data_IF_890127442643
#
_entry.id   IF_890127442643
#
_cell.length_a   1.000
_cell.length_b   1.000
_cell.length_c   1.000
_cell.angle_alpha   90.00
_cell.angle_beta   90.00
_cell.angle_gamma   90.00
#
_symmetry.space_group_name_H-M   'P 1'
#
loop_
_entity.id
_entity.type
_entity.pdbx_description
1 polymer ?
#
# COMPACT_ATOMS: atom_id res chain seq x y z
N UNK A 1 1.10 3.16 20.01
CA UNK A 1 1.00 2.78 21.96
C UNK A 1 0.56 3.49 23.24
N UNK A 2 -0.01 5.02 22.91
CA UNK A 2 -0.54 5.82 24.47
C UNK A 2 -0.80 5.13 24.70
N UNK A 3 -2.25 4.46 24.11
CA UNK A 3 -3.44 3.59 24.94
C UNK A 3 -3.07 2.18 25.27
N UNK A 4 -2.49 1.32 24.81
CA UNK A 4 -1.68 0.20 25.00
C UNK A 4 -0.29 -0.05 25.68
N UNK A 5 -0.22 -0.16 26.85
CA UNK A 5 1.49 -0.32 27.51
C UNK A 5 1.67 -1.41 27.20
N UNK A 6 3.09 -1.59 27.31
CA UNK A 6 3.59 -2.81 27.34
C UNK A 6 3.42 -3.34 28.69
N UNK A 7 3.29 -4.90 28.34
CA UNK A 7 2.79 -5.43 29.94
C UNK A 7 1.05 -6.15 30.30
N UNK A 8 0.50 -4.75 29.33
CA UNK A 8 -1.09 -4.83 29.94
C UNK A 8 -1.85 -6.01 29.42
N UNK A 9 -2.71 -6.27 30.47
CA UNK A 9 -3.55 -7.01 29.71
C UNK A 9 -4.25 -7.08 28.18
N UNK A 10 -4.56 -5.48 27.50
CA UNK A 10 -4.87 -5.29 26.56
C UNK A 10 -3.49 -5.93 25.21
N UNK A 11 -1.98 -5.23 25.76
CA UNK A 11 -1.03 -5.84 24.83
C UNK A 11 -0.31 -7.32 24.46
N UNK A 12 -0.72 -7.92 25.70
CA UNK A 12 -0.67 -9.38 25.91
C UNK A 12 -1.76 -10.06 25.05
N UNK A 13 -3.08 -9.73 24.76
CA UNK A 13 -4.33 -9.89 24.03
C UNK A 13 -3.67 -10.08 22.55
N UNK A 14 -3.08 -8.63 22.61
CA UNK A 14 -2.93 -8.22 20.94
C UNK A 14 -1.63 -8.68 20.53
N UNK A 15 -0.87 -9.13 21.17
CA UNK A 15 0.85 -9.90 20.87
C UNK A 15 -0.01 -11.29 20.73
N UNK A 16 -0.79 -11.71 21.14
CA UNK A 16 -1.49 -13.33 20.76
C UNK A 16 -2.46 -13.17 19.75
N UNK A 17 -2.83 -11.83 19.21
CA UNK A 17 -3.78 -11.85 17.97
C UNK A 17 -2.57 -11.99 16.83
N UNK A 18 -2.19 -10.69 17.05
CA UNK A 18 -0.45 -10.85 16.25
C UNK A 18 -1.31 -9.68 14.79
N UNK A 19 -2.40 -9.84 14.54
CA UNK A 19 -2.91 -8.66 13.58
C UNK A 19 -4.64 -8.74 13.50
N UNK A 20 -5.18 -7.75 13.14
CA UNK A 20 -6.86 -8.27 12.81
C UNK A 20 -7.20 -8.83 11.42
N UNK A 21 -8.11 -10.11 11.81
CA UNK A 21 -8.28 -10.93 10.63
C UNK A 21 -9.83 -10.21 10.01
N UNK A 22 -9.49 -10.08 8.43
CA UNK A 22 -10.15 -9.76 7.65
C UNK A 22 -10.95 -11.01 7.16
N UNK A 23 -12.36 -11.18 7.46
CA UNK A 23 -13.06 -12.26 6.79
C UNK A 23 -14.43 -10.74 5.91
N UNK A 24 -14.62 -12.46 5.15
CA UNK A 24 -15.34 -11.33 3.96
C UNK A 24 -16.83 -10.97 4.72
N UNK A 25 -17.53 -11.47 5.87
CA UNK A 25 -18.56 -10.76 6.20
C UNK A 25 -18.12 -10.38 7.55
N UNK A 26 -17.27 -10.15 8.04
CA UNK A 26 -16.86 -9.38 9.32
C UNK A 26 -15.01 -9.26 10.12
N UNK A 27 -15.02 -8.04 10.77
CA UNK A 27 -14.02 -8.31 11.13
C UNK A 27 -13.26 -8.97 12.48
N UNK A 28 -12.34 -9.31 12.36
CA UNK A 28 -11.96 -10.11 14.26
C UNK A 28 -11.04 -8.81 14.65
N UNK A 29 -11.31 -8.23 15.39
CA UNK A 29 -9.75 -6.71 15.46
C UNK A 29 -8.75 -7.31 16.47
N UNK A 30 -7.90 -6.54 16.02
CA UNK A 30 -6.43 -7.18 16.91
C UNK A 30 -6.69 -6.14 18.07
N UNK A 31 -7.63 -5.09 18.57
CA UNK A 31 -7.71 -4.49 19.66
C UNK A 31 -9.08 -4.39 20.07
N UNK A 32 -9.99 -3.95 21.20
CA UNK A 32 -10.67 -4.33 21.94
C UNK A 32 -11.55 -3.38 20.56
N UNK A 33 -12.96 -2.58 19.94
CA UNK A 33 -13.51 -1.86 19.49
C UNK A 33 -13.90 -0.45 19.69
N UNK A 34 -14.02 -0.62 21.04
CA UNK A 34 -13.63 0.58 21.67
C UNK A 34 -12.39 1.59 21.49
N UNK A 35 -11.38 0.71 21.87
CA UNK A 35 -10.02 1.60 21.01
C UNK A 35 -10.25 1.55 19.15
N UNK A 36 -10.18 1.01 18.64
CA UNK A 36 -10.33 0.48 17.31
C UNK A 36 -10.85 1.28 16.90
N UNK A 37 -12.61 1.45 16.64
CA UNK A 37 -12.76 2.84 16.32
C UNK A 37 -13.54 3.69 17.28
N UNK A 38 -13.03 3.54 18.30
CA UNK A 38 -13.48 4.76 18.90
C UNK A 38 -11.91 6.10 19.26
N UNK A 39 -10.61 5.60 20.04
CA UNK A 39 -9.59 6.43 20.34
C UNK A 39 -8.72 6.76 19.59
N UNK A 40 -8.70 5.37 19.16
CA UNK A 40 -7.87 5.56 18.12
C UNK A 40 -7.57 6.03 16.49
N UNK A 41 -9.62 5.74 16.65
CA UNK A 41 -9.82 5.91 15.17
C UNK A 41 -9.76 7.28 14.97
N UNK A 42 -9.25 8.04 13.81
CA UNK A 42 -8.73 9.51 13.39
C UNK A 42 -10.35 10.26 12.83
N UNK A 43 -10.99 9.89 13.76
CA UNK A 43 -12.83 10.28 13.49
C UNK A 43 -13.16 11.90 12.98
N UNK A 44 -13.78 12.02 12.31
CA UNK A 44 -13.91 13.13 11.58
C UNK A 44 -14.55 14.58 12.96
N UNK A 45 -13.92 15.56 12.81
CA UNK A 45 -13.77 16.46 13.89
C UNK A 45 -13.37 16.35 15.68
N UNK A 46 -12.95 15.36 15.54
CA UNK A 46 -12.67 15.07 16.92
C UNK A 46 -11.24 14.93 17.24
N UNK A 47 -10.97 15.73 18.18
CA UNK A 47 -9.06 15.82 18.62
C UNK A 47 -8.37 14.23 18.65
N UNK A 48 -7.62 13.69 18.55
CA UNK A 48 -7.14 12.88 18.25
C UNK A 48 -5.59 12.80 18.38
N UNK A 49 -4.62 11.47 19.28
CA UNK A 49 -3.18 12.05 19.49
C UNK A 49 -3.09 11.04 18.10
N UNK A 50 -1.35 11.42 17.60
CA UNK A 50 -1.40 10.49 16.69
C UNK A 50 0.74 10.53 16.96
N UNK A 51 0.78 9.49 16.43
CA UNK A 51 2.85 10.01 15.59
C UNK A 51 2.78 10.16 14.69
N UNK A 52 3.34 11.06 13.99
CA UNK A 52 3.21 11.92 12.48
C UNK A 52 4.46 11.64 12.17
N UNK A 53 4.90 11.42 10.90
CA UNK A 53 6.15 11.41 10.00
C UNK A 53 6.24 12.16 8.97
N UNK A 54 6.16 14.01 9.46
CA UNK A 54 6.83 14.93 8.44
C UNK A 54 7.22 14.76 7.74
N UNK A 55 7.33 14.87 6.33
CA UNK A 55 8.30 14.73 5.30
C UNK A 55 8.70 15.87 4.44
N UNK A 56 9.74 16.40 3.52
CA UNK A 56 10.26 17.39 2.72
C UNK A 56 10.40 16.59 1.77
N UNK A 57 9.93 16.24 0.73
CA UNK A 57 10.22 15.66 -0.78
C UNK A 57 9.99 16.99 -1.87
N UNK A 58 11.45 16.29 -2.58
CA UNK A 58 12.06 16.90 -3.87
C UNK A 58 11.18 16.56 -5.06
N UNK A 59 11.10 17.40 -6.23
CA UNK A 59 10.66 16.84 -7.61
C UNK A 59 10.74 15.45 -8.13
N UNK A 60 12.05 15.14 -7.71
CA UNK A 60 12.21 14.12 -8.03
C UNK A 60 11.32 12.41 -6.91
N UNK A 61 11.19 12.79 -5.84
CA UNK A 61 10.42 12.28 -5.54
C UNK A 61 11.33 11.28 -4.05
N UNK A 62 12.26 12.55 -4.02
CA UNK A 62 13.30 11.68 -2.56
C UNK A 62 12.55 12.48 -1.63
N UNK A 63 12.96 11.83 -0.24
CA UNK A 63 12.76 12.74 1.04
C UNK A 63 13.71 12.99 1.28
N UNK A 64 13.90 14.16 1.65
CA UNK A 64 15.05 15.33 2.14
C UNK A 64 15.20 15.59 3.56
N UNK A 65 14.19 15.55 4.04
CA UNK A 65 14.31 16.29 5.46
C UNK A 65 13.04 15.17 6.10
N UNK A 66 12.60 14.94 7.29
CA UNK A 66 11.72 14.01 7.97
C UNK A 66 11.48 14.39 9.35
N UNK A 67 10.95 14.37 9.73
CA UNK A 67 10.52 14.04 11.07
C UNK A 67 9.07 14.15 11.87
N UNK A 68 9.48 12.50 12.90
CA UNK A 68 8.72 11.47 13.48
C UNK A 68 8.71 11.82 15.30
N UNK A 69 7.18 12.71 15.43
CA UNK A 69 7.33 12.93 16.48
C UNK A 69 5.49 12.61 16.58
N UNK A 70 4.91 12.74 18.22
CA UNK A 70 3.80 12.45 18.79
C UNK A 70 3.09 13.51 18.54
N UNK A 71 1.97 13.63 17.74
CA UNK A 71 1.35 14.78 17.50
C UNK A 71 -0.02 14.77 17.88
N UNK A 72 -1.08 15.76 17.55
CA UNK A 72 -2.34 16.09 18.30
C UNK A 72 -3.03 16.61 16.60
N UNK A 73 -4.34 16.24 16.41
CA UNK A 73 -4.85 16.27 15.14
C UNK A 73 -6.30 16.12 15.20
N UNK A 74 -6.92 16.88 14.20
CA UNK A 74 -8.17 17.03 13.95
C UNK A 74 -8.55 16.56 12.32
N UNK A 75 -9.01 15.68 12.44
CA UNK A 75 -9.51 15.63 10.67
C UNK A 75 -10.42 16.37 10.28
N UNK A 76 -10.53 16.78 9.26
CA UNK A 76 -11.48 17.97 8.53
C UNK A 76 -13.07 16.94 7.83
N UNK A 77 -12.36 15.94 7.50
CA UNK A 77 -13.50 15.21 6.95
C UNK A 77 -13.05 13.59 6.78
N UNK A 78 -14.09 12.85 7.37
CA UNK A 78 -13.82 11.84 6.57
C UNK A 78 -14.71 11.34 5.33
N UNK A 79 -13.53 11.10 4.68
CA UNK A 79 -13.35 10.62 2.86
C UNK A 79 -13.59 9.28 2.34
N UNK A 80 -14.24 9.18 1.49
CA UNK A 80 -14.13 7.84 0.82
C UNK A 80 -12.95 7.75 -0.04
N UNK A 81 -12.25 6.67 -0.84
CA UNK A 81 -11.93 6.87 -2.26
C UNK A 81 -12.86 7.15 -3.11
N UNK A 82 -13.69 6.38 -3.75
CA UNK A 82 -15.29 7.31 -4.40
C UNK A 82 -15.19 8.95 -4.09
N UNK A 83 -15.26 9.38 -3.73
CA UNK A 83 -15.56 10.55 -3.90
C UNK A 83 -14.18 11.41 -3.91
N UNK A 84 -12.83 10.72 -3.54
CA UNK A 84 -11.85 11.49 -4.10
C UNK A 84 -11.19 11.29 -5.35
N UNK A 85 -11.92 9.91 -5.75
CA UNK A 85 -11.72 9.63 -7.45
C UNK A 85 -12.86 10.31 -7.97
N UNK A 86 -13.76 10.69 -7.58
CA UNK A 86 -14.66 11.52 -8.51
C UNK A 86 -14.54 13.27 -9.02
N UNK A 87 -13.62 13.28 -7.43
CA UNK A 87 -12.78 14.83 -7.61
C UNK A 87 -11.82 15.04 -8.01
N UNK A 88 -11.03 13.80 -8.46
CA UNK A 88 -9.50 14.12 -9.37
C UNK A 88 -9.37 13.05 -10.72
N UNK A 89 -10.49 12.71 -10.69
CA UNK A 89 -10.23 11.47 -12.15
C UNK A 89 -12.16 12.05 -12.55
N UNK A 90 -12.94 11.64 -12.30
CA UNK A 90 -14.07 12.03 -12.88
C UNK A 90 -14.65 13.59 -13.23
N UNK A 91 -13.91 14.47 -12.29
CA UNK A 91 -14.35 15.85 -12.02
C UNK A 91 -15.66 16.00 -11.81
N UNK A 92 -16.76 15.21 -11.06
CA UNK A 92 -17.67 15.34 -10.77
C UNK A 92 -18.18 16.78 -9.78
N UNK A 93 -18.80 17.55 -10.56
CA UNK A 93 -19.16 19.05 -9.90
C UNK A 93 -20.02 18.94 -8.74
N UNK A 94 -21.05 18.02 -8.52
CA UNK A 94 -21.37 18.16 -7.16
C UNK A 94 -20.29 17.43 -6.32
N UNK A 95 -19.88 16.88 -6.19
CA UNK A 95 -18.73 16.15 -5.16
C UNK A 95 -17.79 17.19 -5.15
N UNK A 96 -17.26 17.42 -5.96
CA UNK A 96 -15.86 18.83 -6.60
C UNK A 96 -16.95 20.22 -5.04
N UNK A 97 -17.95 20.93 -5.46
CA UNK A 97 -19.11 21.62 -4.94
C UNK A 97 -18.68 21.26 -3.71
N UNK A 98 -19.20 20.08 -2.64
CA UNK A 98 -19.77 19.55 -2.02
C UNK A 98 -18.29 19.80 -0.86
N UNK A 99 -17.03 19.37 -1.64
CA UNK A 99 -15.25 19.47 -0.86
C UNK A 99 -14.70 20.74 -1.36
N UNK A 100 -15.42 21.70 -1.56
CA UNK A 100 -14.41 22.54 -2.62
C UNK A 100 -13.66 23.25 -1.79
N UNK A 101 -13.49 23.26 -0.53
CA UNK A 101 -12.17 23.82 0.12
C UNK A 101 -10.89 23.11 0.46
N UNK A 102 -11.36 21.67 0.37
CA UNK A 102 -10.26 20.48 0.29
C UNK A 102 -9.74 20.23 -1.36
N UNK A 103 -10.37 20.61 -2.21
CA UNK A 103 -10.30 20.21 -3.73
C UNK A 103 -8.87 20.39 -3.80
N UNK A 104 -7.90 21.66 -3.62
CA UNK A 104 -7.18 22.14 -3.72
C UNK A 104 -5.90 21.18 -3.16
N UNK A 105 -6.08 20.74 -1.50
CA UNK A 105 -5.25 19.77 -1.34
C UNK A 105 -5.51 18.37 -1.83
N UNK A 106 -6.59 17.83 -2.45
CA UNK A 106 -6.86 16.34 -2.81
C UNK A 106 -5.74 16.41 -4.60
N UNK A 107 -5.96 18.10 -4.91
CA UNK A 107 -5.15 17.92 -6.43
C UNK A 107 -3.82 17.68 -6.44
N UNK A 108 -3.25 18.56 -5.08
CA UNK A 108 -1.56 18.23 -4.65
C UNK A 108 -1.02 17.20 -3.99
N UNK A 109 -2.02 16.22 -3.37
CA UNK A 109 -1.61 14.97 -2.77
C UNK A 109 -2.01 14.19 -4.34
N UNK A 110 -2.52 14.39 -5.33
CA UNK A 110 -2.83 13.47 -6.66
C UNK A 110 -1.16 13.93 -7.47
N UNK A 111 -0.49 15.36 -7.38
CA UNK A 111 0.54 15.29 -7.82
C UNK A 111 1.87 14.86 -7.29
N UNK A 112 1.91 15.13 -6.09
CA UNK A 112 3.04 14.26 -5.27
C UNK A 112 2.53 12.57 -5.48
N UNK A 113 1.57 12.46 -5.52
CA UNK A 113 1.89 10.87 -5.70
C UNK A 113 1.86 10.41 -7.45
N UNK A 114 1.63 10.90 -8.15
CA UNK A 114 2.65 10.74 -9.72
C UNK A 114 3.89 11.14 -9.62
N UNK A 115 4.57 11.94 -8.85
CA UNK A 115 5.77 12.43 -8.45
C UNK A 115 6.82 11.11 -7.77
N UNK A 116 6.11 10.65 -6.47
CA UNK A 116 6.59 8.79 -6.08
C UNK A 116 6.37 7.74 -6.57
N UNK A 117 5.21 7.48 -7.25
CA UNK A 117 4.91 6.92 -8.18
C UNK A 117 5.93 6.66 -9.57
N UNK A 118 6.22 7.46 -10.20
CA UNK A 118 7.28 7.85 -11.13
C UNK A 118 8.44 7.16 -10.53
N UNK A 119 9.55 7.80 -9.54
CA UNK A 119 10.23 7.36 -8.19
C UNK A 119 10.56 6.38 -7.98
N UNK A 120 9.53 5.51 -7.59
CA UNK A 120 9.03 4.10 -7.20
C UNK A 120 9.35 3.21 -8.40
N UNK A 121 8.53 3.37 -10.04
CA UNK A 121 9.09 2.58 -10.90
C UNK A 121 10.59 2.87 -11.72
N UNK A 122 11.22 3.80 -11.56
CA UNK A 122 12.36 3.86 -11.97
C UNK A 122 13.59 3.31 -10.71
N UNK A 123 13.20 3.18 -9.88
CA UNK A 123 13.69 2.09 -8.65
C UNK A 123 13.39 0.54 -8.85
N UNK A 124 12.61 0.46 -10.14
CA UNK A 124 12.53 -1.01 -10.41
C UNK A 124 11.20 -1.83 -9.51
N UNK A 125 10.67 -0.86 -9.59
CA UNK A 125 9.19 -1.88 -8.27
C UNK A 125 8.46 -2.35 -9.25
N UNK A 126 7.86 -3.35 -9.00
CA UNK A 126 6.76 -4.00 -9.74
C UNK A 126 5.58 -4.06 -9.68
N UNK A 127 4.87 -3.89 -10.37
CA UNK A 127 3.27 -3.48 -9.91
C UNK A 127 2.42 -5.03 -10.68
N UNK A 128 2.11 -5.38 -9.85
CA UNK A 128 0.78 -6.63 -10.77
C UNK A 128 -0.42 -5.96 -10.31
N UNK A 129 -0.90 -6.37 -11.47
CA UNK A 129 -2.43 -6.04 -11.65
C UNK A 129 -3.06 -6.33 -11.51
N UNK A 130 -3.53 -6.71 -10.06
CA UNK A 130 -4.45 -7.81 -9.48
C UNK A 130 -5.94 -7.22 -9.45
N UNK A 131 -6.65 -8.26 -10.71
CA UNK A 131 -8.28 -7.64 -10.18
C UNK A 131 -8.70 -8.41 -9.22
N UNK A 132 -8.46 -8.24 -7.77
CA UNK A 132 -9.15 -8.73 -6.36
C UNK A 132 -10.21 -8.87 -6.98
N UNK A 133 -10.86 -9.39 -6.30
CA UNK A 133 -12.66 -10.27 -6.32
C UNK A 133 -12.86 -9.61 -4.77
N UNK A 134 -13.88 -8.86 -5.33
CA UNK A 134 -14.59 -7.83 -4.09
C UNK A 134 -16.38 -9.13 -3.58
N UNK A 135 -16.18 -9.40 -2.71
CA UNK A 135 -17.46 -10.22 -2.22
C UNK A 135 -18.68 -9.58 -1.61
N UNK A 136 -19.77 -9.57 -2.20
CA UNK A 136 -21.05 -8.60 -1.65
C UNK A 136 -21.58 -9.51 -1.57
N UNK A 137 -22.15 -9.47 0.14
CA UNK A 137 -23.01 -10.23 1.62
C UNK A 137 -24.31 -9.30 1.75
N UNK A 138 -25.24 -10.32 2.04
CA UNK A 138 -26.13 -9.72 2.77
C UNK A 138 -26.17 -9.11 4.46
N UNK A 139 -27.61 -9.33 4.98
CA UNK A 139 -27.07 -9.16 6.27
C UNK A 139 -26.61 -10.14 7.43
N UNK A 140 -27.27 -11.31 6.69
CA UNK A 140 -26.51 -12.47 7.35
C UNK A 140 -25.28 -13.42 7.19
N UNK A 141 -24.61 -12.28 6.33
CA UNK A 141 -23.08 -12.85 5.20
C UNK A 141 -23.22 -13.58 4.63
N UNK A 142 -24.36 -14.07 3.89
CA UNK A 142 -24.19 -14.85 2.86
C UNK A 142 -24.02 -13.87 1.39
N UNK A 143 -23.06 -14.66 0.67
CA UNK A 143 -22.36 -13.87 -0.08
C UNK A 143 -23.44 -13.67 -1.63
N UNK A 144 -24.03 -12.45 -2.48
CA UNK A 144 -24.96 -12.24 -2.84
C UNK A 144 -24.26 -11.78 -4.38
N UNK A 145 -23.12 -11.08 -4.62
CA UNK A 145 -22.70 -11.18 -5.97
C UNK A 145 -20.89 -11.02 -5.41
N UNK A 146 -20.32 -11.05 -6.53
CA UNK A 146 -19.05 -11.16 -6.46
C UNK A 146 -18.37 -10.24 -8.20
N UNK A 147 -18.17 -9.06 -7.67
CA UNK A 147 -17.04 -7.89 -8.21
C UNK A 147 -15.39 -7.90 -8.12
N UNK A 148 -15.21 -7.09 -9.49
CA UNK A 148 -14.01 -6.47 -9.41
C UNK A 148 -13.36 -5.26 -8.64
N UNK A 149 -12.85 -5.24 -8.07
CA UNK A 149 -12.47 -4.28 -7.30
C UNK A 149 -11.86 -3.55 -7.87
N UNK A 150 -11.76 -2.33 -8.27
CA UNK A 150 -11.21 -1.55 -9.59
C UNK A 150 -9.82 -0.40 -8.20
N UNK A 151 -9.27 0.10 -8.75
CA UNK A 151 -8.02 0.94 -8.11
C UNK A 151 -8.22 2.15 -9.21
N UNK A 152 -8.46 2.82 -8.18
CA UNK A 152 -8.36 4.61 -9.19
C UNK A 152 -7.40 5.32 -7.92
N UNK A 153 -6.67 6.46 -8.64
CA UNK A 153 -5.78 7.73 -8.11
C UNK A 153 -5.97 7.39 -6.91
N UNK A 154 -6.94 7.38 -5.73
CA UNK A 154 -7.15 7.70 -4.35
C UNK A 154 -6.12 6.88 -3.56
N UNK A 155 -7.02 5.36 -3.68
CA UNK A 155 -6.38 4.19 -3.34
C UNK A 155 -5.01 4.69 -3.66
N UNK A 156 -4.48 4.18 -4.92
CA UNK A 156 -2.71 4.46 -5.58
C UNK A 156 -2.21 5.73 -4.48
N UNK A 157 -2.87 6.40 -4.48
CA UNK A 157 -2.28 8.10 -3.56
C UNK A 157 -1.62 7.98 -2.14
N UNK A 158 -2.91 6.91 -1.90
CA UNK A 158 -2.93 6.42 -0.38
C UNK A 158 -1.78 5.61 -0.20
N UNK A 159 -1.55 4.89 -0.96
CA UNK A 159 -0.57 3.52 -0.84
C UNK A 159 0.54 4.35 -1.65
N UNK A 160 1.00 5.10 -2.00
CA UNK A 160 2.61 6.10 -2.11
C UNK A 160 2.60 6.43 -1.23
N UNK A 161 1.65 6.89 -0.33
CA UNK A 161 2.06 7.58 1.07
C UNK A 161 2.59 6.78 2.10
N UNK A 162 1.82 5.98 2.03
CA UNK A 162 2.29 4.76 3.30
C UNK A 162 3.45 4.26 2.89
N UNK A 163 3.29 3.80 1.65
CA UNK A 163 5.21 3.45 1.50
C UNK A 163 6.08 4.56 1.47
N UNK A 164 6.03 6.12 1.59
CA UNK A 164 6.59 6.55 1.83
C UNK A 164 7.29 7.01 3.12
N UNK A 165 5.95 7.16 3.60
CA UNK A 165 6.22 7.25 5.38
C UNK A 165 6.75 5.74 5.95
N UNK A 166 6.63 4.44 5.43
CA UNK A 166 7.42 3.50 6.01
C UNK A 166 8.57 3.10 5.64
N UNK A 167 9.01 3.63 4.44
CA UNK A 167 10.80 3.59 4.00
C UNK A 167 11.11 4.59 4.91
N UNK A 168 10.55 5.81 5.20
CA UNK A 168 11.05 6.67 6.10
C UNK A 168 11.71 6.52 7.54
N UNK A 169 10.56 5.73 8.31
CA UNK A 169 10.13 5.31 9.16
C UNK A 169 11.49 3.55 9.67
N UNK A 170 11.48 2.96 8.70
CA UNK A 170 12.77 2.13 8.42
C UNK A 170 13.88 2.35 8.29
N UNK A 171 14.18 3.86 7.32
CA UNK A 171 16.03 4.32 7.25
C UNK A 171 16.07 4.71 8.52
N UNK A 172 14.75 5.51 9.16
CA UNK A 172 14.91 6.11 10.42
C UNK A 172 15.91 5.08 11.19
N UNK A 173 15.18 4.24 11.74
CA UNK A 173 15.83 3.62 12.85
C UNK A 173 16.77 2.53 12.26
N UNK A 174 16.98 2.16 10.98
CA UNK A 174 18.34 1.57 10.33
C UNK A 174 19.06 2.46 11.04
N UNK A 175 19.28 3.57 10.65
CA UNK A 175 20.64 4.66 10.46
C UNK A 175 20.95 5.02 12.13
N UNK A 176 19.79 4.80 12.83
CA UNK A 176 19.87 4.72 14.54
C UNK A 176 20.27 3.42 15.29
N UNK A 177 20.73 2.92 14.35
CA UNK A 177 21.05 1.76 14.97
C UNK A 177 20.17 1.03 16.48
N UNK A 178 19.27 0.95 16.20
CA UNK A 178 18.20 0.42 17.15
C UNK A 178 17.61 -0.74 16.65
N UNK A 179 16.82 -1.54 17.73
CA UNK A 179 16.14 -2.91 17.85
C UNK A 179 14.49 -2.41 16.97
N UNK A 180 14.43 -2.81 15.66
CA UNK A 180 13.12 -2.37 14.78
C UNK A 180 12.86 -3.63 13.96
N UNK A 181 11.40 -4.11 13.72
CA UNK A 181 10.79 -4.59 13.04
C UNK A 181 10.70 -4.41 11.65
N UNK A 182 11.67 -4.92 10.89
CA UNK A 182 11.42 -4.63 9.40
C UNK A 182 10.33 -5.88 8.45
N UNK A 183 9.99 -5.17 7.38
CA UNK A 183 9.38 -6.03 6.59
C UNK A 183 9.93 -6.19 5.27
N UNK A 184 10.46 -7.17 5.79
CA UNK A 184 11.52 -7.85 4.36
C UNK A 184 10.72 -8.87 3.58
N UNK A 185 11.14 -8.33 2.13
CA UNK A 185 10.52 -9.48 1.03
C UNK A 185 11.79 -10.14 0.58
N UNK A 186 12.04 -11.71 1.09
CA UNK A 186 13.68 -11.83 0.62
C UNK A 186 14.00 -12.24 -0.94
N UNK A 187 15.06 -11.72 -1.82
CA UNK A 187 15.27 -12.21 -2.67
C UNK A 187 15.31 -13.54 -3.02
N UNK A 188 14.05 -13.77 -4.38
CA UNK A 188 13.65 -15.04 -4.84
C UNK A 188 14.82 -15.94 -4.95
N UNK A 189 14.52 -17.12 -4.59
CA UNK A 189 15.40 -18.72 -5.05
C UNK A 189 16.01 -18.78 -6.07
N UNK A 190 17.05 -18.83 -6.24
CA UNK A 190 18.12 -19.02 -7.57
C UNK A 190 17.46 -20.14 -8.68
N UNK A 191 17.24 -21.29 -7.81
CA UNK A 191 16.29 -22.13 -9.06
C UNK A 191 14.87 -21.97 -9.36
N UNK A 192 14.43 -21.43 -8.26
CA UNK A 192 12.85 -21.02 -9.13
C UNK A 192 13.15 -19.97 -10.17
N UNK A 193 14.05 -18.95 -9.85
CA UNK A 193 13.88 -17.84 -10.96
C UNK A 193 14.75 -18.37 -12.26
N UNK A 194 15.88 -19.09 -12.65
CA UNK A 194 16.16 -20.35 -13.65
C UNK A 194 15.47 -20.75 -14.13
N UNK A 195 14.48 -21.50 -13.29
CA UNK A 195 13.59 -22.44 -14.15
C UNK A 195 12.12 -21.14 -14.61
N UNK A 196 11.98 -20.07 -14.03
CA UNK A 196 11.03 -18.96 -14.32
C UNK A 196 12.21 -18.83 -16.38
N UNK A 197 13.46 -17.97 -15.87
CA UNK A 197 14.25 -18.18 -17.18
C UNK A 197 14.03 -18.73 -18.00
N UNK A 198 13.92 -19.84 -18.07
CA UNK A 198 13.92 -21.09 -18.94
C UNK A 198 12.36 -21.72 -19.35
N UNK A 199 11.66 -21.25 -18.43
CA UNK A 199 10.13 -21.00 -19.44
C UNK A 199 9.95 -20.00 -19.98
N UNK A 200 10.07 -18.63 -19.87
CA UNK A 200 10.04 -17.49 -20.79
C UNK A 200 11.05 -17.63 -22.27
N UNK A 201 12.37 -18.47 -21.93
CA UNK A 201 12.80 -18.56 -23.09
C UNK A 201 12.29 -19.87 -24.27
N UNK A 202 11.71 -20.83 -23.52
CA UNK A 202 10.60 -21.87 -24.40
C UNK A 202 9.50 -21.14 -25.20
N UNK A 203 9.26 -19.73 -24.52
CA UNK A 203 7.98 -18.82 -25.39
C UNK A 203 8.91 -18.10 -26.27
N UNK A 204 10.11 -18.01 -26.54
CA UNK A 204 10.60 -17.38 -27.33
C UNK A 204 11.31 -15.42 -26.29
N UNK A 205 10.56 -15.82 -25.15
CA UNK A 205 11.36 -14.19 -24.30
C UNK A 205 12.45 -14.84 -23.43
N UNK A 206 13.48 -13.84 -24.89
CA UNK A 206 14.82 -13.83 -24.21
C UNK A 206 15.38 -12.61 -23.10
N UNK A 207 15.56 -13.40 -21.73
CA UNK A 207 15.61 -12.76 -20.47
C UNK A 207 17.05 -12.51 -20.69
N UNK A 208 18.40 -11.49 -20.56
CA UNK A 208 19.39 -10.63 -20.26
C UNK A 208 19.29 -10.86 -18.43
N UNK A 209 19.56 -11.69 -17.70
CA UNK A 209 20.01 -11.53 -16.29
C UNK A 209 20.64 -12.66 -15.66
N UNK A 210 21.21 -12.71 -14.73
CA UNK A 210 21.82 -13.89 -14.17
C UNK A 210 20.90 -13.80 -13.15
N UNK A 211 20.27 -15.11 -13.09
CA UNK A 211 19.30 -16.19 -12.40
C UNK A 211 19.91 -16.00 -10.81
N UNK A 212 21.24 -15.97 -10.53
CA UNK A 212 21.61 -15.79 -8.74
C UNK A 212 21.63 -14.29 -8.60
N UNK A 213 21.68 -13.76 -9.38
CA UNK A 213 21.65 -12.12 -8.69
C UNK A 213 20.65 -11.12 -9.71
N UNK A 214 19.41 -11.65 -9.56
CA UNK A 214 18.24 -11.15 -10.09
C UNK A 214 18.27 -9.43 -9.24
N UNK A 215 17.57 -8.09 -9.95
CA UNK A 215 17.40 -7.43 -9.28
C UNK A 215 15.75 -6.97 -9.68
N UNK A 216 14.96 -5.97 -8.52
CA UNK A 216 13.44 -5.96 -9.42
C UNK A 216 13.73 -5.21 -10.47
N UNK A 217 14.78 -4.49 -11.17
CA UNK A 217 14.63 -3.87 -12.44
C UNK A 217 14.95 -5.35 -13.73
N UNK A 218 15.50 -6.00 -13.49
CA UNK A 218 15.50 -7.09 -13.99
C UNK A 218 14.21 -7.73 -14.46
N UNK A 219 13.08 -8.46 -13.01
CA UNK A 219 12.07 -9.05 -13.25
C UNK A 219 11.04 -7.50 -14.19
N UNK A 220 10.99 -6.45 -13.32
CA UNK A 220 10.17 -5.64 -14.09
C UNK A 220 10.38 -5.17 -15.54
N UNK A 221 11.64 -4.90 -16.23
CA UNK A 221 11.86 -5.59 -17.82
C UNK A 221 11.25 -6.35 -18.02
N UNK A 222 11.40 -7.77 -18.03
CA UNK A 222 10.78 -8.79 -18.49
C UNK A 222 9.12 -8.68 -18.49
N UNK A 223 8.49 -8.27 -17.26
CA UNK A 223 7.08 -7.98 -17.55
C UNK A 223 6.99 -6.99 -18.34
N UNK A 224 7.72 -5.99 -18.88
CA UNK A 224 7.56 -4.92 -19.66
C UNK A 224 7.60 -5.14 -21.20
N UNK A 225 8.82 -6.29 -21.43
CA UNK A 225 8.43 -7.14 -22.86
C UNK A 225 7.27 -7.93 -23.18
N UNK A 226 6.66 -8.31 -22.32
CA UNK A 226 5.37 -9.17 -22.36
C UNK A 226 4.04 -8.12 -21.93
N UNK A 227 4.17 -7.15 -21.72
CA UNK A 227 2.92 -6.28 -21.35
C UNK A 227 2.09 -6.06 -22.75
N UNK A 228 0.89 -6.28 -22.56
CA UNK A 228 -0.01 -6.30 -23.66
C UNK A 228 -0.41 -7.27 -24.69
N UNK A 229 0.83 -8.49 -24.44
CA UNK A 229 0.23 -9.75 -24.98
C UNK A 229 -0.02 -10.88 -24.36
N UNK A 230 -0.30 -12.25 -25.17
CA UNK A 230 -1.31 -13.46 -24.73
C UNK A 230 -0.77 -13.34 -23.40
N UNK A 231 0.84 -13.97 -23.62
CA UNK A 231 1.60 -14.71 -22.56
C UNK A 231 1.91 -13.70 -21.27
N UNK A 232 1.23 -12.26 -21.06
CA UNK A 232 1.59 -11.17 -19.87
C UNK A 232 0.81 -12.12 -18.81
N UNK A 233 0.08 -12.31 -18.48
CA UNK A 233 -0.94 -12.66 -17.61
C UNK A 233 -0.06 -14.12 -16.70
N UNK A 234 0.40 -14.96 -17.79
CA UNK A 234 0.84 -16.56 -17.50
C UNK A 234 1.91 -15.84 -17.05
N UNK A 235 2.94 -15.02 -17.37
CA UNK A 235 4.16 -14.28 -17.37
C UNK A 235 4.05 -13.55 -15.83
N UNK A 236 3.19 -13.01 -15.82
CA UNK A 236 2.96 -12.41 -13.95
C UNK A 236 2.78 -13.57 -13.05
N UNK A 237 1.90 -14.32 -13.54
CA UNK A 237 1.41 -15.22 -12.35
C UNK A 237 2.57 -16.20 -11.94
N UNK A 238 3.53 -16.58 -12.94
CA UNK A 238 4.72 -17.14 -12.59
C UNK A 238 5.53 -16.50 -12.08
N UNK A 239 5.89 -15.26 -12.82
CA UNK A 239 7.31 -14.27 -12.06
C UNK A 239 6.16 -13.98 -10.55
N UNK A 240 5.15 -14.02 -9.57
CA UNK A 240 4.34 -13.86 -8.44
C UNK A 240 4.64 -15.31 -7.49
N UNK A 241 4.68 -16.68 -8.64
CA UNK A 241 4.85 -17.89 -7.88
C UNK A 241 6.70 -17.91 -7.34
N UNK A 242 7.48 -17.10 -8.37
CA UNK A 242 8.87 -17.24 -8.31
C UNK A 242 9.36 -16.58 -7.33
N UNK A 243 8.25 -15.41 -6.41
CA UNK A 243 9.20 -14.58 -5.59
C UNK A 243 8.93 -15.75 -4.20
N UNK A 244 9.58 -14.87 -3.23
CA UNK A 244 9.41 -15.51 -1.80
C UNK A 244 8.29 -14.77 -0.69
#
# INVERSE_FOLDING_TARGET
>A
SHYVKPGSAIDKEAFRRGTSVYLTDRVIPMLPRRLSNGICSLNEGQLRLCMSCEMEIDQSGNIIKHRIHPSLMRSTARMTYTAVNNILESHDEKTIDRYKRLVPMFETMGELHKILYKHRKSRGAIDFDDNEAEIIVDEKGHPIDIKLRVRGTAERMIESFMLAANETVAKHYYESHVPFIYRVHETPDADRIRSFFETLTAFGINVKGDPEHVTPKTLQNVLKKVAGKPEEMMVSVMLLRSLK
#
